data_IF_651252998763
#
_entry.id   IF_651252998763
#
_cell.length_a   1.000
_cell.length_b   1.000
_cell.length_c   1.000
_cell.angle_alpha   90.00
_cell.angle_beta   90.00
_cell.angle_gamma   90.00
#
_symmetry.space_group_name_H-M   'P 1'
#
loop_
_entity.id
_entity.type
_entity.pdbx_description
1 polymer ?
#
# COMPACT_ATOMS: atom_id res chain seq x y z
N UNK A 1 2.47 -2.27 -28.68
CA UNK A 1 3.48 -3.03 -28.34
C UNK A 1 3.30 -3.94 -27.43
N UNK A 2 3.91 -4.84 -27.57
CA UNK A 2 3.30 -6.13 -26.88
C UNK A 2 4.76 -7.29 -26.38
N UNK A 3 5.53 -6.53 -25.53
CA UNK A 3 6.09 -7.27 -24.81
C UNK A 3 6.27 -8.30 -23.49
N UNK A 4 6.85 -9.17 -24.09
CA UNK A 4 6.82 -10.16 -22.13
C UNK A 4 8.11 -10.10 -21.71
N UNK A 5 8.13 -9.69 -19.91
CA UNK A 5 9.88 -9.73 -19.50
C UNK A 5 9.65 -11.39 -19.08
N UNK A 6 11.06 -11.38 -18.76
CA UNK A 6 11.58 -12.75 -18.79
C UNK A 6 12.62 -13.11 -16.71
N UNK A 7 12.16 -13.09 -15.61
CA UNK A 7 13.04 -13.78 -14.92
C UNK A 7 14.04 -14.57 -14.25
N UNK A 8 13.08 -15.93 -15.15
CA UNK A 8 13.98 -17.39 -15.16
C UNK A 8 13.01 -17.83 -16.34
N UNK A 9 13.46 -18.97 -16.58
CA UNK A 9 13.43 -19.68 -18.31
C UNK A 9 12.70 -20.41 -18.02
N UNK A 10 11.41 -20.40 -18.99
CA UNK A 10 9.74 -20.99 -18.54
C UNK A 10 9.68 -21.58 -20.61
N UNK A 11 9.58 -23.07 -20.26
CA UNK A 11 9.22 -23.94 -21.40
C UNK A 11 7.71 -23.91 -21.52
N UNK A 12 7.02 -23.34 -22.37
CA UNK A 12 5.43 -22.90 -22.48
C UNK A 12 5.25 -24.33 -23.03
N UNK A 13 5.63 -25.06 -24.09
CA UNK A 13 5.44 -26.22 -24.33
C UNK A 13 5.09 -27.29 -23.33
N UNK A 14 5.45 -27.50 -21.85
CA UNK A 14 5.54 -27.96 -20.92
C UNK A 14 4.03 -28.07 -20.02
N UNK A 15 3.47 -26.49 -19.99
CA UNK A 15 2.65 -26.25 -19.34
C UNK A 15 1.09 -26.88 -20.08
N UNK A 16 0.64 -27.19 -19.22
CA UNK A 16 -0.68 -28.06 -19.93
C UNK A 16 -2.29 -27.00 -19.75
N UNK A 17 -1.83 -26.44 -18.63
CA UNK A 17 -3.00 -25.52 -17.42
C UNK A 17 -2.47 -23.89 -17.20
N UNK A 18 -3.86 -23.25 -17.51
CA UNK A 18 -3.49 -22.07 -17.70
C UNK A 18 -4.45 -21.40 -16.70
N UNK A 19 -4.14 -21.03 -15.49
CA UNK A 19 -4.62 -20.09 -14.32
C UNK A 19 -4.52 -18.78 -14.61
N UNK A 20 -5.98 -18.09 -14.54
CA UNK A 20 -5.51 -16.53 -14.56
C UNK A 20 -6.83 -16.11 -13.41
N UNK A 21 -5.54 -14.80 -12.78
CA UNK A 21 -6.68 -14.28 -11.46
C UNK A 21 -7.61 -13.15 -12.15
N UNK A 22 -8.83 -12.78 -11.71
CA UNK A 22 -9.78 -12.20 -12.04
C UNK A 22 -9.64 -10.64 -11.98
N UNK A 23 -9.39 -10.00 -10.94
CA UNK A 23 -9.32 -8.62 -10.55
C UNK A 23 -7.38 -7.83 -10.95
N UNK A 24 -7.48 -6.85 -11.95
CA UNK A 24 -6.01 -6.28 -11.78
C UNK A 24 -5.27 -7.38 -12.85
N UNK A 25 -5.76 -8.88 -13.42
CA UNK A 25 -5.71 -9.64 -14.36
C UNK A 25 -6.33 -9.92 -15.88
N UNK A 26 -7.50 -10.20 -15.41
CA UNK A 26 -8.63 -9.84 -16.61
C UNK A 26 -9.29 -9.03 -16.46
N UNK A 27 -9.75 -8.96 -15.56
CA UNK A 27 -10.16 -7.31 -15.51
C UNK A 27 -9.49 -5.89 -14.75
N UNK A 28 -9.31 -5.33 -16.08
CA UNK A 28 -8.34 -3.89 -15.64
C UNK A 28 -9.80 -3.15 -15.30
N UNK A 29 -9.26 -2.27 -13.70
CA UNK A 29 -10.00 -1.09 -13.16
C UNK A 29 -9.37 0.23 -14.29
N UNK A 30 -10.58 0.71 -14.54
CA UNK A 30 -9.68 2.14 -15.24
C UNK A 30 -8.68 3.12 -13.88
N UNK A 31 -7.96 3.39 -14.06
CA UNK A 31 -7.34 4.27 -12.80
C UNK A 31 -7.19 5.60 -13.34
N UNK A 32 -7.63 7.04 -12.86
CA UNK A 32 -7.44 6.27 -10.90
C UNK A 32 -9.32 6.67 -10.87
N UNK A 33 -10.44 6.28 -11.70
CA UNK A 33 -11.53 6.45 -11.58
C UNK A 33 -11.73 5.08 -10.26
N UNK A 34 -11.06 4.39 -10.20
CA UNK A 34 -11.44 3.16 -9.15
C UNK A 34 -10.76 3.15 -7.90
N UNK A 35 -9.72 3.82 -7.97
CA UNK A 35 -9.12 4.48 -6.38
C UNK A 35 -9.92 5.43 -6.33
N UNK A 36 -10.12 6.70 -6.83
CA UNK A 36 -11.11 7.49 -5.94
C UNK A 36 -12.49 7.01 -5.57
N UNK A 37 -13.15 5.96 -6.61
CA UNK A 37 -14.08 5.57 -5.81
C UNK A 37 -13.81 4.86 -4.31
N UNK A 38 -13.25 3.96 -4.37
CA UNK A 38 -12.39 3.26 -3.32
C UNK A 38 -12.46 3.83 -2.21
N UNK A 39 -11.80 5.12 -1.89
CA UNK A 39 -11.15 6.21 -1.52
C UNK A 39 -12.14 7.11 -0.93
N UNK A 40 -13.29 7.54 -1.54
CA UNK A 40 -14.77 8.33 -1.06
C UNK A 40 -15.48 7.18 -0.18
N UNK A 41 -15.58 6.01 -0.64
CA UNK A 41 -16.03 4.84 0.17
C UNK A 41 -15.55 4.22 1.30
N UNK A 42 -14.38 4.26 1.72
CA UNK A 42 -13.57 4.29 2.50
C UNK A 42 -13.74 5.99 3.44
N UNK A 43 -13.77 7.06 3.25
CA UNK A 43 -14.00 8.12 3.72
C UNK A 43 -15.53 8.05 4.51
N UNK A 44 -16.12 7.67 3.73
CA UNK A 44 -17.53 7.56 4.34
C UNK A 44 -17.42 6.73 5.59
N UNK A 45 -17.28 5.23 5.05
CA UNK A 45 -16.58 4.28 6.26
C UNK A 45 -16.34 5.15 7.42
N UNK A 46 -15.33 5.70 7.55
CA UNK A 46 -14.69 6.15 8.41
C UNK A 46 -15.59 7.13 9.27
N UNK A 47 -16.04 7.95 8.73
CA UNK A 47 -17.05 8.96 9.43
C UNK A 47 -17.79 8.01 10.00
N UNK A 48 -18.62 7.34 9.32
CA UNK A 48 -19.96 6.15 10.01
C UNK A 48 -18.97 5.51 11.04
N UNK A 49 -17.70 5.45 11.41
CA UNK A 49 -17.20 4.89 12.74
C UNK A 49 -17.06 5.63 13.46
N UNK A 50 -16.90 7.12 13.58
CA UNK A 50 -17.33 8.23 14.78
C UNK A 50 -15.68 9.06 14.21
N UNK A 51 -15.06 9.21 13.05
CA UNK A 51 -14.28 9.78 12.52
C UNK A 51 -14.70 11.41 12.12
N UNK A 52 -13.86 12.17 12.62
CA UNK A 52 -14.08 13.74 12.29
C UNK A 52 -14.65 13.85 10.80
N UNK A 53 -15.78 14.55 10.51
CA UNK A 53 -16.62 15.03 9.41
C UNK A 53 -15.62 15.80 8.69
N UNK A 54 -14.67 15.97 8.52
CA UNK A 54 -13.75 16.97 8.11
C UNK A 54 -13.08 16.67 7.19
N UNK A 55 -12.92 14.63 7.16
CA UNK A 55 -12.00 14.05 6.49
C UNK A 55 -12.51 14.10 5.27
N UNK A 56 -14.22 14.13 4.93
CA UNK A 56 -14.61 14.00 3.77
C UNK A 56 -14.43 15.06 2.86
N UNK A 57 -13.43 16.43 3.17
CA UNK A 57 -13.47 17.06 2.65
C UNK A 57 -11.93 16.90 1.59
N UNK A 58 -11.19 15.51 2.24
CA UNK A 58 -10.00 15.16 1.04
C UNK A 58 -10.16 14.40 0.39
N UNK A 59 -9.41 15.12 -1.39
CA UNK A 59 -9.53 15.09 -2.27
C UNK A 59 -8.50 13.86 -2.93
N UNK A 60 -8.68 13.01 -3.40
CA UNK A 60 -7.89 11.92 -4.16
C UNK A 60 -6.66 12.49 -4.95
N UNK A 61 -5.59 12.71 -4.41
CA UNK A 61 -4.69 12.91 -5.28
C UNK A 61 -4.22 11.66 -6.05
N UNK A 62 -3.84 11.38 -7.53
CA UNK A 62 -3.59 10.05 -7.64
C UNK A 62 -1.73 9.94 -7.86
N UNK A 63 -1.40 11.08 -7.37
CA UNK A 63 0.23 11.52 -7.93
C UNK A 63 1.10 11.05 -6.84
N UNK A 64 0.03 11.18 -5.57
CA UNK A 64 0.95 10.70 -4.20
C UNK A 64 1.23 9.57 -4.09
N UNK A 65 0.19 8.53 -4.18
CA UNK A 65 0.51 6.79 -3.80
C UNK A 65 1.41 6.68 -5.14
N UNK A 66 2.66 6.00 -4.48
CA UNK A 66 3.01 4.55 -5.24
C UNK A 66 3.10 3.71 -4.75
N UNK A 67 2.75 2.34 -5.72
CA UNK A 67 2.71 1.19 -5.47
C UNK A 67 4.03 0.39 -4.61
N UNK A 68 4.08 -0.17 -3.76
CA UNK A 68 5.22 -0.87 -2.91
C UNK A 68 5.40 -0.11 -2.07
N UNK A 69 4.90 0.89 -0.92
CA UNK A 69 5.13 1.48 0.19
C UNK A 69 4.34 0.60 1.04
N UNK A 70 5.55 1.21 2.49
CA UNK A 70 5.29 0.15 3.38
C UNK A 70 4.58 1.38 4.40
N UNK A 71 3.29 0.95 5.10
CA UNK A 71 2.87 1.72 6.39
C UNK A 71 3.46 1.47 7.30
N UNK A 72 3.87 2.06 8.12
CA UNK A 72 4.41 2.47 9.79
C UNK A 72 3.39 2.71 10.76
N UNK A 73 3.00 2.43 10.99
CA UNK A 73 2.13 2.07 12.04
C UNK A 73 2.06 2.69 13.41
N UNK A 74 3.51 2.87 13.90
CA UNK A 74 3.75 2.95 14.88
C UNK A 74 3.67 4.51 15.30
N UNK A 75 4.44 5.21 13.74
CA UNK A 75 4.93 6.71 13.84
C UNK A 75 4.03 7.38 12.85
N UNK A 76 3.17 6.52 11.92
CA UNK A 76 2.39 6.90 10.80
C UNK A 76 3.10 7.35 9.69
N UNK A 77 4.19 6.73 9.30
CA UNK A 77 5.18 6.96 8.23
C UNK A 77 4.88 5.99 7.43
N UNK A 78 5.02 6.38 5.90
CA UNK A 78 5.28 5.27 4.66
C UNK A 78 5.97 5.65 4.00
N UNK A 79 7.12 4.18 4.17
CA UNK A 79 8.22 4.46 3.62
C UNK A 79 8.57 3.35 2.15
N UNK A 80 9.47 3.98 1.70
CA UNK A 80 9.75 3.51 0.73
C UNK A 80 11.58 2.69 0.77
N UNK A 81 11.65 1.25 0.96
CA UNK A 81 11.83 0.39 1.14
C UNK A 81 12.96 -0.57 -0.13
N UNK A 82 14.63 -0.48 0.09
CA UNK A 82 14.96 -1.33 -0.91
C UNK A 82 14.56 -2.95 -0.45
N UNK A 83 15.40 -4.21 -1.67
CA UNK A 83 15.26 -5.66 -1.12
C UNK A 83 15.88 -5.51 0.59
N UNK A 84 17.16 -4.79 1.08
CA UNK A 84 16.97 -5.33 1.84
C UNK A 84 17.26 -4.47 3.12
N UNK A 85 16.05 -3.81 3.12
CA UNK A 85 15.16 -2.69 3.97
C UNK A 85 15.94 -1.83 4.70
N UNK A 86 16.76 -1.24 3.62
CA UNK A 86 17.34 0.07 3.99
C UNK A 86 15.69 1.58 3.50
N UNK A 87 16.10 2.10 4.20
CA UNK A 87 14.72 3.24 3.95
C UNK A 87 15.21 4.10 2.90
N UNK A 88 14.72 4.32 1.61
CA UNK A 88 14.68 5.18 0.47
C UNK A 88 14.26 6.54 0.60
N UNK A 89 12.98 6.34 0.98
CA UNK A 89 12.13 7.60 1.49
C UNK A 89 11.42 7.35 2.42
N UNK A 90 10.98 8.48 3.07
CA UNK A 90 10.04 8.58 3.92
C UNK A 90 9.04 9.58 4.52
N UNK A 91 7.92 9.24 4.32
CA UNK A 91 7.11 10.58 4.34
C UNK A 91 6.11 10.62 5.28
N UNK A 92 5.55 11.49 6.61
CA UNK A 92 4.67 11.35 7.36
C UNK A 92 3.66 12.30 7.15
N UNK A 93 2.79 11.98 6.84
CA UNK A 93 1.71 12.73 6.13
C UNK A 93 2.20 12.55 4.86
N UNK A 94 2.07 14.41 4.38
CA UNK A 94 2.84 14.98 3.15
C UNK A 94 3.94 15.87 3.43
N UNK A 95 4.71 15.72 4.35
CA UNK A 95 5.91 15.63 4.33
C UNK A 95 7.16 14.95 4.43
N UNK A 96 7.61 15.19 3.82
CA UNK A 96 9.01 14.43 3.32
C UNK A 96 10.09 14.28 4.74
N UNK A 97 10.69 13.49 4.85
CA UNK A 97 11.75 13.67 6.11
C UNK A 97 13.01 13.44 5.12
N UNK A 98 13.88 14.05 5.36
CA UNK A 98 15.31 14.64 5.17
C UNK A 98 16.12 13.13 5.89
N UNK A 99 17.16 12.46 4.90
CA UNK A 99 17.60 11.82 5.18
C UNK A 99 18.55 11.63 6.69
N UNK A 100 18.79 12.71 7.15
CA UNK A 100 19.09 12.94 8.35
C UNK A 100 18.54 12.34 9.64
N UNK A 101 17.10 12.69 9.46
CA UNK A 101 15.91 12.33 10.42
C UNK A 101 15.67 10.83 10.69
N UNK A 102 15.72 10.39 9.26
CA UNK A 102 15.36 8.93 9.28
C UNK A 102 16.32 8.46 9.99
N UNK A 103 17.65 8.12 10.89
CA UNK A 103 18.17 7.58 11.90
C UNK A 103 17.51 7.56 13.26
N UNK A 104 16.86 8.72 13.25
CA UNK A 104 16.33 8.87 14.79
C UNK A 104 15.22 8.32 14.93
N UNK A 105 14.38 7.91 13.93
CA UNK A 105 13.02 7.78 13.20
C UNK A 105 13.09 5.79 13.78
N UNK A 106 14.06 5.60 13.06
CA UNK A 106 14.80 3.54 13.32
C UNK A 106 15.11 3.28 14.67
N UNK A 107 15.80 4.28 15.38
CA UNK A 107 15.91 4.11 16.62
C UNK A 107 15.54 3.57 17.71
N UNK A 108 14.04 4.26 17.38
CA UNK A 108 13.04 3.89 18.32
C UNK A 108 11.91 2.80 18.15
N UNK A 109 12.62 1.59 17.04
CA UNK A 109 11.45 0.43 16.83
C UNK A 109 11.87 -0.66 18.21
N UNK A 110 11.94 -0.01 19.28
CA UNK A 110 11.73 -1.21 20.50
C UNK A 110 9.59 -1.08 20.28
N UNK A 111 9.70 -2.76 20.36
CA UNK A 111 8.18 -3.23 20.18
C UNK A 111 7.85 -2.73 21.80
N UNK A 112 6.57 -1.84 21.50
CA UNK A 112 5.34 -2.10 22.54
C UNK A 112 4.70 -1.12 22.64
N UNK A 113 3.10 -1.81 22.57
CA UNK A 113 1.78 -0.39 22.91
C UNK A 113 1.53 0.32 21.84
N UNK A 114 0.19 -0.57 21.08
CA UNK A 114 -0.40 0.23 20.01
C UNK A 114 -2.18 -0.67 20.25
N UNK A 115 -2.78 0.31 20.70
CA UNK A 115 -4.12 0.45 21.05
C UNK A 115 -4.60 1.65 20.80
N UNK A 116 -4.57 2.74 21.11
CA UNK A 116 -4.68 4.01 21.54
C UNK A 116 -4.83 5.32 20.86
N UNK A 117 -4.46 5.49 19.63
CA UNK A 117 -4.53 6.84 18.49
C UNK A 117 -5.73 6.76 17.36
N UNK A 118 -6.31 7.40 17.59
CA UNK A 118 -7.60 7.52 17.03
C UNK A 118 -7.10 8.35 15.65
N UNK A 119 -6.10 9.18 15.28
CA UNK A 119 -5.96 10.23 14.50
C UNK A 119 -5.16 9.46 13.03
N UNK A 120 -4.15 8.61 13.48
CA UNK A 120 -3.47 7.66 12.78
C UNK A 120 -3.73 6.26 11.60
N UNK A 121 -5.21 5.97 12.30
CA UNK A 121 -5.96 5.11 11.54
C UNK A 121 -6.48 5.54 10.02
N UNK A 122 -6.85 6.98 9.96
CA UNK A 122 -7.74 7.19 8.85
C UNK A 122 -6.35 7.54 7.87
N UNK A 123 -4.70 7.38 8.35
CA UNK A 123 -3.79 7.81 6.94
C UNK A 123 -3.84 6.20 6.33
N UNK A 124 -3.86 5.43 7.58
CA UNK A 124 -3.69 3.82 6.94
C UNK A 124 -4.12 3.03 5.92
N UNK A 125 -6.26 3.49 6.76
CA UNK A 125 -7.32 3.16 5.55
C UNK A 125 -7.30 3.46 4.16
N UNK A 126 -6.64 5.04 4.38
CA UNK A 126 -6.78 5.68 2.89
C UNK A 126 -5.85 5.10 2.17
N UNK A 127 -4.73 5.47 2.47
CA UNK A 127 -3.50 4.54 1.76
C UNK A 127 -3.26 3.28 1.57
N UNK A 128 -3.63 2.65 2.39
CA UNK A 128 -4.04 0.97 2.11
C UNK A 128 -4.73 0.03 1.17
N UNK A 129 -5.86 0.84 1.48
CA UNK A 129 -7.05 0.79 0.27
C UNK A 129 -6.57 1.17 -0.80
N UNK A 130 -6.22 2.39 -0.84
CA UNK A 130 -5.76 3.25 -2.94
C UNK A 130 -4.89 2.00 -2.84
N UNK A 131 -3.67 1.45 -2.14
CA UNK A 131 -2.32 1.04 -2.64
C UNK A 131 -2.30 -0.69 -2.73
N UNK A 132 -3.39 -1.39 -1.67
CA UNK A 132 -3.70 -2.51 -1.57
C UNK A 132 -4.76 -3.19 -2.99
N UNK A 133 -5.44 -2.37 -3.56
CA UNK A 133 -5.99 -3.02 -4.89
C UNK A 133 -5.11 -3.59 -5.70
N UNK A 134 -3.73 -2.93 -5.67
CA UNK A 134 -2.61 -3.31 -6.75
C UNK A 134 -1.68 -4.25 -6.41
N UNK A 135 -1.84 -4.32 -5.04
CA UNK A 135 -0.71 -5.53 -4.50
C UNK A 135 -0.65 -6.70 -5.15
N UNK A 136 0.04 -7.46 -5.58
CA UNK A 136 0.22 -8.78 -6.11
C UNK A 136 0.33 -9.13 -4.49
N UNK A 137 -0.77 -10.73 -5.48
CA UNK A 137 -1.06 -11.86 -4.34
C UNK A 137 0.32 -12.44 -3.89
N UNK A 138 1.47 -11.71 -2.79
CA UNK A 138 2.82 -12.53 -2.35
C UNK A 138 1.78 -13.48 -1.49
N UNK A 139 1.98 -15.03 -2.34
CA UNK A 139 1.39 -16.26 -1.36
C UNK A 139 1.55 -16.13 -0.25
N UNK A 140 0.35 -16.86 0.35
CA UNK A 140 0.64 -17.43 1.89
C UNK A 140 2.13 -18.39 1.75
N UNK A 141 3.02 -18.48 2.58
CA UNK A 141 3.92 -19.24 2.93
C UNK A 141 3.17 -20.83 2.37
N UNK A 142 2.54 -21.01 1.41
CA UNK A 142 1.82 -22.87 1.82
C UNK A 142 2.53 -23.70 2.50
N UNK A 143 2.37 -24.05 3.26
CA UNK A 143 2.64 -24.40 4.33
C UNK A 143 2.18 -26.11 3.83
N UNK A 144 3.41 -26.62 2.74
CA UNK A 144 3.26 -27.78 2.43
C UNK A 144 4.20 -28.60 3.08
N UNK A 145 4.08 -29.47 4.16
CA UNK A 145 4.52 -30.66 4.71
C UNK A 145 5.47 -31.23 4.77
#
# INVERSE_FOLDING_TARGET
>A
MSRIFVNRSLHLENIKFYGFDMDYTLAEYKSPQYEQMSFDLVKERLVSMGYPKEIMQFEYDPSFPIRGLWFDALYGNLLKVDAYGNILVCVHGFEFLKQILLKLVINYCDLLELINAPSLRVTYHLVFFATASEMPIWGAPSSIK
#
